data_IF_245932623911
#
_entry.id   IF_245932623911
#
_cell.length_a   1.000
_cell.length_b   1.000
_cell.length_c   1.000
_cell.angle_alpha   90.00
_cell.angle_beta   90.00
_cell.angle_gamma   90.00
#
_symmetry.space_group_name_H-M   'P 1'
#
loop_
_entity.id
_entity.type
_entity.pdbx_description
1 polymer ?
#
# COMPACT_ATOMS: atom_id res chain seq x y z
N UNK A 1 -27.59 13.64 24.27
CA UNK A 1 -26.43 13.86 24.41
C UNK A 1 -26.85 15.99 24.41
N UNK A 2 -27.18 16.59 25.50
CA UNK A 2 -27.70 17.91 25.05
C UNK A 2 -26.24 19.03 24.83
N UNK A 3 -25.80 18.71 23.78
CA UNK A 3 -24.39 19.76 23.05
C UNK A 3 -25.28 20.39 21.74
N UNK A 4 -24.91 21.92 22.03
CA UNK A 4 -26.13 22.50 20.49
C UNK A 4 -25.21 21.72 18.88
N UNK A 5 -25.70 21.71 18.49
CA UNK A 5 -25.03 21.78 17.35
C UNK A 5 -24.71 22.90 16.42
N UNK A 6 -23.32 22.24 15.79
CA UNK A 6 -22.45 23.85 15.27
C UNK A 6 -21.53 24.34 16.55
N UNK A 7 -21.59 23.98 17.52
CA UNK A 7 -20.91 24.58 18.82
C UNK A 7 -19.52 23.73 18.87
N UNK A 8 -18.58 24.53 18.79
CA UNK A 8 -16.98 24.44 19.00
C UNK A 8 -16.89 23.10 19.63
N UNK A 9 -17.59 23.08 21.10
CA UNK A 9 -17.40 21.71 22.13
C UNK A 9 -17.50 20.72 21.31
N UNK A 10 -18.97 20.77 20.43
CA UNK A 10 -19.40 19.81 19.78
C UNK A 10 -18.58 18.81 18.60
N UNK A 11 -18.01 20.11 17.59
CA UNK A 11 -16.64 19.59 16.90
C UNK A 11 -15.16 19.24 17.45
N UNK A 12 -14.88 20.18 18.49
CA UNK A 12 -13.93 19.18 19.20
C UNK A 12 -13.86 17.85 19.38
N UNK A 13 -15.55 17.07 19.93
CA UNK A 13 -15.57 16.18 21.06
C UNK A 13 -15.66 15.53 19.18
N UNK A 14 -15.73 15.39 18.59
CA UNK A 14 -16.49 14.86 17.15
C UNK A 14 -14.77 14.63 16.58
N UNK A 15 -14.10 15.69 16.53
CA UNK A 15 -12.84 15.29 15.53
C UNK A 15 -12.11 14.71 17.05
N UNK A 16 -11.41 14.46 17.99
CA UNK A 16 -10.92 13.50 19.13
C UNK A 16 -12.00 12.27 19.18
N UNK A 17 -12.62 11.76 19.09
CA UNK A 17 -13.76 10.78 18.32
C UNK A 17 -13.52 10.04 17.56
N UNK A 18 -13.41 10.81 16.21
CA UNK A 18 -12.95 10.67 14.56
C UNK A 18 -11.34 9.96 14.54
N UNK A 19 -10.58 11.11 15.28
CA UNK A 19 -8.68 10.77 15.37
C UNK A 19 -8.74 9.39 15.93
N UNK A 20 -9.23 9.51 17.33
CA UNK A 20 -9.31 8.02 18.31
C UNK A 20 -9.50 7.10 16.99
N UNK A 21 -10.57 6.68 16.70
CA UNK A 21 -11.17 5.98 15.93
C UNK A 21 -10.06 5.39 14.68
N UNK A 22 -9.52 6.39 13.75
CA UNK A 22 -8.91 6.84 12.76
C UNK A 22 -7.89 5.86 13.12
N UNK A 23 -6.92 6.30 14.49
CA UNK A 23 -5.84 5.54 14.75
C UNK A 23 -6.38 3.79 15.24
N UNK A 24 -7.02 3.48 15.54
CA UNK A 24 -7.70 2.07 16.06
C UNK A 24 -7.59 1.17 14.96
N UNK A 25 -8.08 2.21 13.60
CA UNK A 25 -8.46 1.45 12.19
C UNK A 25 -7.27 1.15 11.74
N UNK A 26 -5.87 2.38 11.90
CA UNK A 26 -4.82 2.23 11.11
C UNK A 26 -3.85 0.97 12.14
N UNK A 27 -3.77 0.63 13.02
CA UNK A 27 -3.48 -0.64 13.99
C UNK A 27 -4.12 -1.78 13.34
N UNK A 28 -5.28 -1.97 13.41
CA UNK A 28 -6.11 -2.89 12.85
C UNK A 28 -5.59 -3.23 11.34
N UNK A 29 -5.19 -2.31 10.66
CA UNK A 29 -5.30 -2.63 9.26
C UNK A 29 -3.33 -2.65 9.38
N UNK A 30 -2.19 -2.66 9.85
CA UNK A 30 -1.16 -2.69 10.54
C UNK A 30 -0.88 -4.46 10.71
N UNK A 31 -1.96 -4.39 11.98
CA UNK A 31 -2.33 -6.26 12.14
C UNK A 31 -2.44 -7.45 11.60
N UNK A 32 -3.06 -6.68 10.77
CA UNK A 32 -3.88 -7.64 9.47
C UNK A 32 -2.84 -8.17 8.43
N UNK A 33 -2.18 -6.88 7.93
CA UNK A 33 -1.36 -6.76 6.93
C UNK A 33 -2.17 -6.85 5.32
N UNK A 34 -1.46 -7.04 4.37
CA UNK A 34 -2.26 -7.61 3.02
C UNK A 34 -2.89 -6.48 2.33
N UNK A 35 -4.31 -7.47 2.25
CA UNK A 35 -5.84 -6.49 1.94
C UNK A 35 -6.06 -5.29 2.74
N UNK A 36 -5.53 -5.47 3.89
CA UNK A 36 -6.35 -3.88 5.07
C UNK A 36 -4.86 -3.33 4.86
N UNK A 37 -3.59 -2.86 4.31
CA UNK A 37 -2.92 -2.18 4.34
C UNK A 37 -3.20 -1.42 3.09
N UNK A 38 -3.80 -2.23 1.60
CA UNK A 38 -4.43 -1.57 0.64
C UNK A 38 -5.44 -1.10 0.61
N UNK A 39 -6.60 -1.37 1.80
CA UNK A 39 -7.65 -0.52 2.25
C UNK A 39 -7.70 0.22 3.04
N UNK A 40 -6.59 0.40 4.09
CA UNK A 40 -5.98 1.81 4.42
C UNK A 40 -5.49 3.06 3.04
N UNK A 41 -4.67 2.30 2.37
CA UNK A 41 -4.28 3.74 1.25
C UNK A 41 -5.41 4.15 0.66
N UNK A 42 -6.04 3.01 -0.04
CA UNK A 42 -7.69 3.81 -0.59
C UNK A 42 -8.24 4.94 0.34
N UNK A 43 -8.54 4.29 1.61
CA UNK A 43 -9.36 5.36 2.42
C UNK A 43 -8.81 6.50 2.36
N UNK A 44 -7.00 6.77 2.75
CA UNK A 44 -6.33 8.19 2.57
C UNK A 44 -6.31 8.69 1.32
N UNK A 45 -7.17 7.88 0.41
CA UNK A 45 -7.54 8.69 -0.71
C UNK A 45 -8.53 9.63 -1.04
N UNK A 46 -9.72 9.06 -0.09
CA UNK A 46 -11.05 9.45 -0.13
C UNK A 46 -10.97 10.46 0.40
N UNK A 47 -10.53 11.71 0.49
CA UNK A 47 -10.79 12.77 0.28
C UNK A 47 -12.04 13.97 0.14
N UNK A 48 -12.73 14.57 1.32
CA UNK A 48 -14.22 14.49 1.16
C UNK A 48 -15.28 13.67 1.29
N UNK A 49 -14.79 12.18 1.15
CA UNK A 49 -15.96 11.46 1.65
C UNK A 49 -15.99 10.47 2.73
N UNK A 50 -14.92 10.47 3.62
CA UNK A 50 -14.70 10.44 5.31
C UNK A 50 -14.56 11.49 6.16
N UNK A 51 -14.63 11.41 7.27
CA UNK A 51 -13.81 12.91 8.44
C UNK A 51 -12.11 12.49 7.81
N UNK A 52 -12.07 13.62 8.09
CA UNK A 52 -10.24 14.32 7.54
C UNK A 52 -9.61 13.38 8.42
N UNK A 53 -9.44 13.33 9.78
CA UNK A 53 -8.97 12.05 10.77
C UNK A 53 -8.48 10.85 10.22
N UNK A 54 -9.18 10.47 9.50
CA UNK A 54 -9.02 9.43 8.46
C UNK A 54 -8.31 8.72 7.60
N UNK A 55 -8.00 10.34 6.49
CA UNK A 55 -7.76 10.06 5.39
C UNK A 55 -5.95 10.26 5.60
N UNK A 56 -5.90 12.09 6.83
CA UNK A 56 -4.90 11.85 6.84
C UNK A 56 -3.94 11.34 7.50
N UNK A 57 -4.86 10.47 8.93
CA UNK A 57 -3.93 9.14 9.33
C UNK A 57 -3.50 8.35 8.76
N UNK A 58 -4.25 7.54 7.28
CA UNK A 58 -3.94 6.42 6.30
C UNK A 58 -2.91 7.00 5.67
N UNK A 59 -3.44 7.72 5.23
CA UNK A 59 -2.18 8.64 4.03
C UNK A 59 -0.71 9.00 4.73
N UNK A 60 -0.94 9.33 5.79
CA UNK A 60 0.56 9.22 7.15
C UNK A 60 1.02 8.12 6.96
N UNK A 61 0.77 7.19 7.42
CA UNK A 61 0.99 5.95 7.75
C UNK A 61 1.16 5.05 6.64
N UNK A 62 0.32 5.19 5.73
CA UNK A 62 0.40 3.58 4.46
C UNK A 62 0.62 4.47 3.41
N UNK A 63 0.47 5.82 2.97
CA UNK A 63 0.88 6.13 1.37
C UNK A 63 2.06 6.74 1.29
N UNK A 64 2.99 7.32 2.73
CA UNK A 64 4.05 8.57 2.83
C UNK A 64 5.07 7.01 3.18
N UNK A 65 4.72 6.18 3.65
CA UNK A 65 5.83 5.12 4.26
C UNK A 65 5.61 4.21 3.23
N UNK A 66 6.17 4.56 2.18
CA UNK A 66 6.43 2.98 1.21
C UNK A 66 8.00 1.70 1.87
N UNK A 67 7.51 0.88 1.89
CA UNK A 67 8.63 0.39 1.90
C UNK A 67 9.85 0.15 1.28
N UNK A 68 10.96 -0.19 1.45
CA UNK A 68 12.33 0.06 0.77
C UNK A 68 13.19 -1.20 1.12
N UNK A 69 12.59 -2.53 0.08
CA UNK A 69 13.89 -3.40 0.17
C UNK A 69 15.01 -2.68 0.02
N UNK A 70 16.18 -3.73 0.62
CA UNK A 70 17.35 -4.14 0.42
C UNK A 70 17.97 -4.13 -0.88
N UNK A 71 19.39 -3.61 -0.83
CA UNK A 71 20.29 -3.70 -2.32
C UNK A 71 20.17 -5.23 -1.99
N UNK A 72 20.23 -5.86 -0.98
CA UNK A 72 20.65 -7.41 -1.13
C UNK A 72 19.28 -8.51 -1.51
N UNK A 73 17.79 -7.63 -0.78
CA UNK A 73 16.74 -8.31 -1.64
C UNK A 73 16.20 -7.82 -3.32
N UNK A 74 17.10 -6.60 -3.57
CA UNK A 74 16.76 -6.59 -4.80
C UNK A 74 17.86 -7.96 -5.58
N UNK A 75 18.99 -7.63 -5.80
CA UNK A 75 19.91 -8.29 -5.70
C UNK A 75 19.20 -10.23 -5.69
N UNK A 76 18.74 -10.42 -4.79
CA UNK A 76 18.10 -12.39 -4.69
C UNK A 76 16.60 -12.13 -5.43
N UNK A 77 16.23 -11.24 -5.80
CA UNK A 77 14.87 -11.18 -6.89
C UNK A 77 15.70 -11.01 -8.32
N UNK A 78 16.39 -10.48 -8.74
CA UNK A 78 17.45 -10.79 -10.03
C UNK A 78 18.21 -11.59 -10.13
N UNK A 79 18.66 -12.30 -9.45
CA UNK A 79 19.26 -13.76 -9.20
C UNK A 79 18.39 -14.98 -9.93
N UNK A 80 16.75 -14.45 -8.78
CA UNK A 80 15.92 -15.72 -9.10
C UNK A 80 15.20 -15.36 -10.37
N UNK A 81 15.32 -14.42 -11.06
CA UNK A 81 14.48 -14.20 -12.37
C UNK A 81 15.29 -13.66 -13.30
N UNK A 82 16.93 -13.95 -13.25
CA UNK A 82 17.71 -13.18 -14.49
C UNK A 82 18.98 -14.07 -14.20
N UNK A 83 19.00 -15.30 -13.07
CA UNK A 83 19.88 -16.37 -12.94
C UNK A 83 21.26 -15.24 -12.37
N UNK A 84 21.58 -13.92 -12.13
CA UNK A 84 22.90 -13.05 -12.28
C UNK A 84 22.25 -12.02 -11.75
N UNK A 85 23.13 -10.81 -10.73
CA UNK A 85 23.19 -9.81 -10.14
C UNK A 85 22.74 -8.68 -10.85
N UNK A 86 22.24 -7.34 -10.68
CA UNK A 86 21.79 -5.91 -11.58
C UNK A 86 23.09 -5.77 -11.70
N UNK A 87 24.08 -5.81 -11.52
CA UNK A 87 25.56 -5.09 -12.11
C UNK A 87 26.18 -6.19 -13.47
N UNK A 88 25.41 -7.05 -13.68
CA UNK A 88 25.96 -8.39 -14.55
C UNK A 88 24.98 -8.13 -15.46
N UNK A 89 23.39 -7.74 -15.64
CA UNK A 89 22.51 -7.92 -16.38
C UNK A 89 22.41 -6.05 -17.11
N UNK A 90 22.93 -5.18 -15.95
CA UNK A 90 22.87 -3.94 -16.51
C UNK A 90 24.79 -3.56 -16.62
N UNK A 91 25.11 -2.61 -17.35
CA UNK A 91 26.55 -2.12 -17.35
C UNK A 91 26.84 -1.27 -16.48
N UNK A 92 25.22 -0.21 -15.93
CA UNK A 92 25.38 0.61 -14.65
C UNK A 92 24.12 0.12 -13.88
N UNK A 93 24.37 -0.01 -12.75
CA UNK A 93 22.33 0.11 -11.64
C UNK A 93 23.36 0.51 -10.29
N UNK A 94 22.11 1.93 -10.20
CA UNK A 94 22.00 2.82 -9.00
C UNK A 94 21.36 1.71 -7.80
N UNK A 95 22.19 1.45 -6.72
CA UNK A 95 21.45 0.55 -5.42
C UNK A 95 21.11 1.53 -4.63
N UNK A 96 20.48 2.45 -5.25
CA UNK A 96 19.33 3.23 -4.89
C UNK A 96 18.42 3.49 -5.36
N UNK A 97 17.13 3.69 -4.85
CA UNK A 97 15.54 3.55 -5.56
C UNK A 97 15.66 5.05 -5.74
N UNK A 98 15.27 5.56 -6.89
CA UNK A 98 14.57 6.70 -7.11
C UNK A 98 13.17 6.63 -6.61
N UNK A 99 12.24 6.01 -6.59
CA UNK A 99 10.80 5.73 -5.86
C UNK A 99 10.99 4.78 -5.60
N UNK A 100 10.16 4.50 -4.65
CA UNK A 100 9.36 3.02 -3.80
C UNK A 100 7.74 3.24 -3.88
N UNK A 101 7.04 1.98 -4.24
CA UNK A 101 5.65 2.18 -4.38
C UNK A 101 4.96 0.92 -3.19
N UNK A 102 3.85 0.62 -3.18
CA UNK A 102 3.41 -1.06 -2.06
C UNK A 102 3.99 -1.78 -2.22
N UNK A 103 4.01 -2.69 -4.21
CA UNK A 103 4.42 -3.57 -4.41
C UNK A 103 5.67 -3.77 -5.35
N UNK A 104 6.60 -2.52 -5.41
CA UNK A 104 7.74 -2.13 -6.12
C UNK A 104 8.15 -1.31 -5.87
N UNK A 105 10.33 -1.06 -6.01
CA UNK A 105 10.81 0.16 -5.82
C UNK A 105 11.39 -0.08 -7.11
N UNK A 106 11.73 1.45 -7.90
CA UNK A 106 12.17 1.92 -8.97
C UNK A 106 13.68 2.61 -8.99
N UNK A 107 14.30 1.74 -9.67
CA UNK A 107 16.03 2.09 -9.48
C UNK A 107 16.30 2.85 -11.17
N UNK A 108 17.45 3.64 -11.47
CA UNK A 108 17.79 3.74 -12.47
C UNK A 108 19.07 2.52 -12.57
N UNK A 109 19.00 2.52 -13.82
CA UNK A 109 20.37 1.96 -14.67
C UNK A 109 20.24 2.24 -16.38
N UNK A 110 21.81 1.85 -16.48
CA UNK A 110 21.99 2.07 -17.91
C UNK A 110 22.07 0.32 -18.48
N UNK A 111 21.69 0.23 -19.85
CA UNK A 111 21.97 -0.79 -20.52
C UNK A 111 23.03 -1.00 -21.33
N UNK A 112 23.71 -2.10 -21.32
CA UNK A 112 25.30 -2.35 -22.17
C UNK A 112 25.24 -1.92 -23.51
N UNK A 113 24.18 -1.69 -24.19
CA UNK A 113 24.08 -0.84 -25.29
C UNK A 113 23.79 1.26 -25.12
N UNK A 114 23.86 1.28 -23.95
CA UNK A 114 24.33 2.86 -23.21
C UNK A 114 22.68 3.27 -22.86
N UNK A 115 21.87 2.84 -22.97
CA UNK A 115 20.38 3.28 -22.42
C UNK A 115 20.43 3.34 -21.36
N UNK A 116 19.72 4.90 -20.92
CA UNK A 116 19.61 5.21 -19.38
C UNK A 116 17.97 4.41 -19.22
N UNK A 117 17.54 3.86 -18.03
CA UNK A 117 16.39 2.64 -18.25
C UNK A 117 15.65 3.03 -16.79
N UNK A 118 14.77 2.95 -16.16
CA UNK A 118 13.89 3.11 -14.75
C UNK A 118 13.54 1.66 -15.01
N UNK A 119 14.07 0.49 -13.82
CA UNK A 119 14.21 -0.73 -13.46
C UNK A 119 13.37 -1.02 -12.26
N UNK A 120 11.84 -1.30 -12.74
CA UNK A 120 10.57 -1.58 -11.65
C UNK A 120 10.84 -2.57 -10.69
N UNK A 121 11.24 -3.32 -9.64
CA UNK A 121 11.76 -4.28 -8.69
C UNK A 121 10.66 -4.18 -8.02
N UNK A 122 10.20 -5.82 -7.75
CA UNK A 122 9.04 -5.71 -6.80
C UNK A 122 9.47 -6.33 -5.62
N UNK A 123 8.98 -6.08 -4.63
CA UNK A 123 9.64 -6.44 -3.03
C UNK A 123 9.15 -7.74 -2.89
N UNK A 124 10.46 -8.32 -2.58
CA UNK A 124 10.14 -10.28 -3.01
C UNK A 124 8.89 -11.15 -2.10
N UNK A 125 8.78 -9.72 -0.72
CA UNK A 125 7.83 -10.36 -0.32
C UNK A 125 5.90 -9.99 -0.46
N UNK A 126 5.89 -9.41 -1.38
CA UNK A 126 4.44 -8.94 -2.08
C UNK A 126 3.82 -10.50 -2.94
N UNK A 127 4.68 -11.17 -3.37
CA UNK A 127 4.32 -12.47 -4.04
C UNK A 127 3.48 -13.11 -3.35
N UNK A 128 3.94 -13.59 -2.22
CA UNK A 128 2.93 -14.46 -0.81
C UNK A 128 1.75 -13.40 -0.44
N UNK A 129 1.66 -12.30 -0.25
CA UNK A 129 0.31 -11.23 0.13
C UNK A 129 -0.15 -11.73 -1.39
N UNK A 130 0.05 -11.81 -2.22
CA UNK A 130 -0.92 -11.05 -3.65
C UNK A 130 -2.12 -12.71 -3.51
N UNK A 131 -1.32 -13.73 -3.81
CA UNK A 131 -1.95 -14.96 -3.52
C UNK A 131 -3.20 -15.17 -2.27
N UNK A 132 -2.79 -14.61 -1.06
CA UNK A 132 -3.53 -14.48 -0.13
C UNK A 132 -4.79 -13.52 -0.41
N UNK A 133 -4.23 -12.35 -1.06
CA UNK A 133 -5.47 -10.83 -1.24
C UNK A 133 -6.57 -11.91 -2.46
N UNK A 134 -6.10 -12.51 -3.38
CA UNK A 134 -6.61 -12.87 -4.68
C UNK A 134 -7.88 -14.13 -4.08
N UNK A 135 -7.37 -15.00 -2.71
CA UNK A 135 -8.10 -15.85 -2.63
C UNK A 135 -8.99 -15.33 -1.38
N UNK A 136 -8.85 -13.84 -0.85
CA UNK A 136 -9.54 -13.22 0.49
C UNK A 136 -11.11 -12.34 -0.51
N UNK A 137 -10.18 -12.24 -2.13
CA UNK A 137 -11.23 -11.53 -3.21
C UNK A 137 -12.34 -12.44 -3.76
N UNK A 138 -11.61 -13.34 -3.91
CA UNK A 138 -12.68 -14.77 -3.97
C UNK A 138 -13.97 -14.95 -2.94
N UNK A 139 -13.28 -15.06 -1.92
CA UNK A 139 -14.44 -15.76 -1.23
C UNK A 139 -15.64 -14.14 -0.65
N UNK A 140 -14.69 -13.36 -0.72
CA UNK A 140 -15.70 -12.35 -0.50
C UNK A 140 -16.96 -12.52 -1.43
N UNK A 141 -16.75 -11.79 -2.90
CA UNK A 141 -17.44 -11.77 -4.43
C UNK A 141 -18.52 -13.07 -4.40
N UNK A 142 -17.47 -14.63 -3.53
CA UNK A 142 -18.48 -15.62 -3.83
C UNK A 142 -19.09 -15.73 -2.74
N UNK A 143 -18.97 -15.30 -1.87
CA UNK A 143 -20.37 -14.45 -0.48
C UNK A 143 -21.07 -13.64 -0.47
N UNK A 144 -20.58 -12.26 -1.41
CA UNK A 144 -21.31 -11.48 -1.58
C UNK A 144 -22.80 -11.80 -2.92
N UNK A 145 -22.61 -13.00 -3.80
CA UNK A 145 -23.10 -13.32 -4.71
C UNK A 145 -24.27 -14.30 -4.39
N UNK A 146 -23.88 -15.23 -3.21
CA UNK A 146 -24.63 -15.65 -2.55
C UNK A 146 -25.81 -15.48 -1.48
N UNK A 147 -25.45 -14.11 -1.02
CA UNK A 147 -26.66 -13.35 -0.61
C UNK A 147 -27.59 -12.21 -1.01
N UNK A 148 -26.74 -11.75 -2.19
CA UNK A 148 -27.34 -11.01 -2.91
C UNK A 148 -26.93 -11.47 -4.65
N UNK A 149 -27.56 -12.49 -4.57
CA UNK A 149 -27.44 -13.05 -6.28
C UNK A 149 -28.32 -12.14 -7.72
N UNK A 150 -28.57 -10.66 -6.73
CA UNK A 150 -29.35 -9.62 -8.46
C UNK A 150 -28.10 -8.89 -8.05
N UNK A 151 -26.88 -8.75 -7.85
CA UNK A 151 -26.20 -7.57 -7.87
C UNK A 151 -24.63 -8.83 -9.16
N UNK A 152 -24.73 -8.20 -10.52
CA UNK A 152 -24.22 -9.10 -11.15
C UNK A 152 -22.85 -7.45 -11.39
N UNK A 153 -21.45 -8.00 -11.78
CA UNK A 153 -20.73 -6.90 -11.92
C UNK A 153 -20.27 -7.64 -13.42
#
# INVERSE_FOLDING_TARGET
>A
WGIPEGSSKREKIKHEVHLRSAQKLRDLCFKNGGIYIKLGQHLGQLEYLVPQEYVQTMRESMLNKCPVSSYEQICDVFKKEFGETPDKVFAEFDPVPIASASLAQVHVARTHDGQKVAVKVQHPHMTETAAADQATVELIVNTLHNFFPSFDY
#
